data_IF_798156083296
#
_entry.id   IF_798156083296
#
_cell.length_a   1.000
_cell.length_b   1.000
_cell.length_c   1.000
_cell.angle_alpha   90.00
_cell.angle_beta   90.00
_cell.angle_gamma   90.00
#
_symmetry.space_group_name_H-M   'P 1'
#
loop_
_entity.id
_entity.type
_entity.pdbx_description
1 polymer ?
#
# COMPACT_ATOMS: atom_id res chain seq x y z
N UNK A 1 -51.07 -28.71 33.75
CA UNK A 1 -50.55 -27.68 33.26
C UNK A 1 -49.51 -27.86 31.91
N UNK A 2 -49.82 -27.32 31.15
CA UNK A 2 -49.22 -27.81 29.78
C UNK A 2 -47.73 -27.11 29.37
N UNK A 3 -46.45 -28.03 29.44
CA UNK A 3 -45.18 -27.51 29.60
C UNK A 3 -44.72 -27.05 27.55
N UNK A 4 -45.16 -25.99 27.49
CA UNK A 4 -45.04 -25.37 25.98
C UNK A 4 -44.00 -24.65 26.06
N UNK A 5 -43.04 -24.80 24.76
CA UNK A 5 -42.64 -23.91 23.76
C UNK A 5 -41.13 -23.11 25.24
N UNK A 6 -39.99 -23.73 25.09
CA UNK A 6 -38.72 -23.44 25.12
C UNK A 6 -37.87 -23.80 24.29
N UNK A 7 -37.57 -24.40 22.92
CA UNK A 7 -37.11 -24.46 22.09
C UNK A 7 -37.33 -23.98 20.97
N UNK A 8 -36.83 -22.60 20.88
CA UNK A 8 -37.04 -21.83 19.26
C UNK A 8 -36.01 -20.52 19.66
N UNK A 9 -34.82 -20.34 20.30
CA UNK A 9 -34.41 -19.03 20.29
C UNK A 9 -33.03 -20.00 20.53
N UNK A 10 -32.07 -20.80 20.05
CA UNK A 10 -30.84 -20.88 19.58
C UNK A 10 -30.34 -21.22 18.44
N UNK A 11 -31.27 -21.33 17.48
CA UNK A 11 -30.54 -21.39 15.97
C UNK A 11 -30.10 -20.21 15.17
N UNK A 12 -31.10 -18.84 15.37
CA UNK A 12 -30.18 -17.58 15.23
C UNK A 12 -29.22 -16.97 15.71
N UNK A 13 -28.20 -17.50 16.40
CA UNK A 13 -26.81 -16.73 16.51
C UNK A 13 -25.82 -17.37 15.73
N UNK A 14 -25.93 -18.37 15.36
CA UNK A 14 -24.98 -19.70 14.48
C UNK A 14 -24.93 -18.89 13.17
N UNK A 15 -25.80 -18.45 12.49
CA UNK A 15 -26.05 -18.19 11.02
C UNK A 15 -25.49 -16.97 10.55
N UNK A 16 -25.11 -16.06 11.71
CA UNK A 16 -24.83 -14.81 11.52
C UNK A 16 -23.06 -14.04 11.83
N UNK A 17 -22.76 -15.38 12.09
CA UNK A 17 -21.26 -15.47 11.83
C UNK A 17 -20.75 -16.47 10.60
N UNK A 18 -21.02 -16.42 9.85
CA UNK A 18 -21.09 -17.74 8.60
C UNK A 18 -20.86 -16.25 7.55
N UNK A 19 -22.09 -15.78 7.62
CA UNK A 19 -22.29 -14.99 6.69
C UNK A 19 -21.94 -13.60 6.68
N UNK A 20 -21.17 -12.98 7.97
CA UNK A 20 -19.89 -12.06 8.14
C UNK A 20 -18.86 -12.51 7.59
N UNK A 21 -18.04 -13.56 7.54
CA UNK A 21 -17.06 -14.48 7.59
C UNK A 21 -16.50 -14.39 5.92
N UNK A 22 -17.71 -15.01 5.26
CA UNK A 22 -17.69 -15.13 3.91
C UNK A 22 -17.87 -13.52 3.35
N UNK A 23 -18.18 -12.69 3.62
CA UNK A 23 -18.26 -10.68 3.14
C UNK A 23 -16.73 -10.35 2.99
N UNK A 24 -16.54 -10.59 4.24
CA UNK A 24 -15.02 -9.98 4.23
C UNK A 24 -14.14 -11.10 3.52
N UNK A 25 -14.49 -12.23 3.55
CA UNK A 25 -13.65 -13.21 2.74
C UNK A 25 -13.33 -13.07 1.43
N UNK A 26 -14.71 -12.01 1.23
CA UNK A 26 -15.25 -11.66 -0.67
C UNK A 26 -14.20 -10.54 -0.91
N UNK A 27 -14.52 -9.63 -0.29
CA UNK A 27 -13.57 -8.55 -0.51
C UNK A 27 -11.78 -8.69 -0.33
N UNK A 28 -11.40 -9.52 0.81
CA UNK A 28 -10.20 -9.58 0.69
C UNK A 28 -9.87 -10.42 -1.10
N UNK A 29 -10.33 -11.42 -1.40
CA UNK A 29 -10.31 -12.23 -2.85
C UNK A 29 -10.65 -10.60 -3.75
N UNK A 30 -11.11 -9.86 -4.10
CA UNK A 30 -11.21 -8.76 -5.08
C UNK A 30 -10.30 -7.19 -5.14
N UNK A 31 -9.67 -7.12 -4.02
CA UNK A 31 -9.05 -6.24 -3.49
C UNK A 31 -7.37 -6.51 -3.99
N UNK A 32 -7.19 -7.47 -3.61
CA UNK A 32 -5.91 -8.22 -3.94
C UNK A 32 -5.01 -8.12 -5.47
N UNK A 33 -6.01 -8.33 -6.08
CA UNK A 33 -5.68 -8.22 -7.84
C UNK A 33 -4.63 -6.29 -8.01
N UNK A 34 -6.05 -5.84 -7.83
CA UNK A 34 -5.70 -4.31 -7.86
C UNK A 34 -4.36 -3.44 -7.35
N UNK A 35 -4.49 -4.85 -5.76
CA UNK A 35 -3.51 -4.01 -5.23
C UNK A 35 -2.04 -4.24 -5.47
N UNK A 36 -1.80 -5.99 -5.91
CA UNK A 36 -0.78 -6.04 -6.40
C UNK A 36 -0.47 -4.72 -7.84
N UNK A 37 -1.44 -4.80 -8.93
CA UNK A 37 -0.83 -4.30 -9.95
C UNK A 37 -0.80 -2.96 -9.76
N UNK A 38 -1.43 -2.09 -8.53
CA UNK A 38 -0.80 -0.92 -8.16
C UNK A 38 -0.10 -0.72 -7.69
N UNK A 39 1.11 -1.78 -6.52
CA UNK A 39 1.92 -1.30 -6.05
C UNK A 39 3.38 -1.67 -7.28
N UNK A 40 2.83 -2.87 -7.89
CA UNK A 40 3.91 -3.01 -9.30
C UNK A 40 3.84 -1.63 -10.58
N UNK A 41 3.09 -1.20 -10.36
CA UNK A 41 3.21 0.21 -11.22
C UNK A 41 3.57 1.12 -10.01
N UNK A 42 3.96 1.10 -9.11
CA UNK A 42 4.76 2.16 -8.13
C UNK A 42 6.20 1.86 -8.18
N UNK A 43 6.31 0.59 -8.09
CA UNK A 43 7.76 -0.29 -8.13
C UNK A 43 8.33 0.32 -9.49
N UNK A 44 7.50 0.27 -10.76
CA UNK A 44 7.83 0.22 -12.07
C UNK A 44 7.92 1.84 -11.93
N UNK A 45 7.72 2.25 -12.00
CA UNK A 45 7.82 3.94 -11.82
C UNK A 45 9.03 4.52 -11.19
N UNK A 46 9.31 4.43 -9.82
CA UNK A 46 10.58 4.41 -9.43
C UNK A 46 11.49 3.94 -9.91
N UNK A 47 11.73 2.77 -10.28
CA UNK A 47 12.91 1.81 -11.26
C UNK A 47 12.96 3.19 -12.32
N UNK A 48 12.02 3.41 -13.00
CA UNK A 48 12.02 4.26 -14.27
C UNK A 48 12.41 5.50 -14.11
N UNK A 49 12.26 6.35 -13.05
CA UNK A 49 12.50 7.82 -12.02
C UNK A 49 13.95 7.77 -12.22
N UNK A 50 14.83 6.13 -11.43
CA UNK A 50 15.96 5.98 -11.02
C UNK A 50 16.73 6.18 -12.55
N UNK A 51 16.24 5.36 -13.84
CA UNK A 51 16.97 4.80 -15.00
C UNK A 51 17.22 6.49 -15.55
N UNK A 52 15.83 7.48 -15.58
CA UNK A 52 15.65 9.01 -16.13
C UNK A 52 17.08 9.47 -15.62
N UNK A 53 17.46 9.88 -14.22
CA UNK A 53 17.72 10.81 -13.58
C UNK A 53 18.83 9.48 -12.53
N UNK A 54 18.95 8.63 -12.58
CA UNK A 54 20.54 8.26 -11.91
C UNK A 54 19.84 8.39 -10.18
N UNK A 55 19.10 8.79 -9.47
CA UNK A 55 18.87 8.67 -8.69
C UNK A 55 17.57 8.56 -8.31
N UNK A 56 17.19 8.03 -6.80
CA UNK A 56 16.02 7.76 -6.40
C UNK A 56 15.07 9.14 -6.02
N UNK A 57 13.94 8.98 -5.95
CA UNK A 57 12.58 10.05 -5.76
C UNK A 57 13.20 10.46 -4.22
N UNK A 58 13.44 11.62 -3.95
CA UNK A 58 13.41 11.86 -2.66
C UNK A 58 12.98 13.15 -2.52
N UNK A 59 12.45 13.88 -1.21
CA UNK A 59 11.88 14.76 -1.01
C UNK A 59 13.17 16.25 -0.92
N UNK A 60 14.06 15.36 0.05
CA UNK A 60 14.89 16.36 0.69
C UNK A 60 16.39 16.40 -0.25
N UNK A 61 17.10 17.61 -0.55
CA UNK A 61 17.96 18.14 -1.58
C UNK A 61 19.09 18.53 -0.49
N UNK A 62 20.23 17.56 -0.61
CA UNK A 62 20.73 16.35 -0.90
C UNK A 62 19.54 15.35 -0.54
N UNK A 63 19.78 14.09 -1.23
CA UNK A 63 18.84 12.96 -1.53
C UNK A 63 19.33 11.96 0.37
N UNK A 64 18.38 11.53 0.75
CA UNK A 64 19.12 10.83 2.01
C UNK A 64 19.86 9.99 1.67
N UNK A 65 21.01 9.70 2.91
CA UNK A 65 22.08 8.59 2.69
C UNK A 65 21.42 7.32 3.28
N UNK A 66 20.57 7.13 4.19
CA UNK A 66 19.90 6.17 4.84
C UNK A 66 18.63 5.92 4.30
N UNK A 67 17.94 4.75 4.29
CA UNK A 67 17.05 3.51 3.84
C UNK A 67 16.14 5.11 5.04
N UNK A 68 14.80 4.88 4.33
CA UNK A 68 13.70 5.39 5.06
C UNK A 68 12.91 4.13 5.36
N UNK A 69 13.66 3.89 6.79
CA UNK A 69 12.84 2.34 7.42
C UNK A 69 11.27 2.49 7.61
N UNK A 70 10.96 3.26 7.86
CA UNK A 70 9.69 3.59 8.68
C UNK A 70 8.33 4.09 7.11
N UNK A 71 9.09 4.04 6.03
CA UNK A 71 8.25 3.97 4.85
C UNK A 71 8.27 5.05 4.54
N UNK A 72 6.90 5.35 3.45
CA UNK A 72 6.55 7.04 2.87
C UNK A 72 5.11 6.13 2.29
N UNK A 73 4.37 6.57 3.31
CA UNK A 73 2.41 6.14 3.09
C UNK A 73 2.28 7.24 2.62
N UNK A 74 1.93 6.52 1.05
CA UNK A 74 1.22 7.40 0.23
C UNK A 74 0.23 8.05 0.52
N UNK A 75 -0.43 8.52 1.78
CA UNK A 75 -1.58 9.33 2.26
C UNK A 75 -0.89 10.12 3.08
N UNK A 76 0.50 9.86 3.57
CA UNK A 76 0.87 11.55 3.94
C UNK A 76 1.23 12.18 3.64
N UNK A 77 2.20 13.20 4.06
CA UNK A 77 2.43 14.92 3.32
C UNK A 77 3.58 14.12 2.85
N UNK A 78 4.51 13.21 3.31
CA UNK A 78 6.09 12.66 2.80
C UNK A 78 5.67 11.92 1.57
N UNK A 79 4.56 10.99 1.59
CA UNK A 79 4.18 9.73 0.40
C UNK A 79 3.96 10.90 -0.61
N UNK A 80 2.67 11.43 -0.26
CA UNK A 80 2.15 12.53 -1.47
C UNK A 80 2.99 13.04 -1.88
N UNK A 81 3.88 13.77 -1.31
CA UNK A 81 5.47 14.66 -2.07
C UNK A 81 5.99 13.47 -2.95
N UNK A 82 6.38 12.11 -2.95
CA UNK A 82 7.07 11.42 -3.75
C UNK A 82 6.11 11.04 -4.67
N UNK A 83 4.48 11.01 -4.74
CA UNK A 83 3.91 10.52 -5.93
C UNK A 83 3.80 11.76 -6.26
N UNK A 84 3.75 12.90 -6.13
CA UNK A 84 3.79 13.84 -7.22
C UNK A 84 5.45 14.33 -7.97
N UNK A 85 6.41 13.64 -7.44
CA UNK A 85 7.72 13.72 -8.30
C UNK A 85 7.45 12.38 -9.34
N UNK A 86 6.90 11.07 -8.88
CA UNK A 86 6.83 10.31 -10.12
C UNK A 86 5.17 10.45 -10.96
N UNK A 87 4.31 11.43 -10.55
CA UNK A 87 3.32 12.10 -11.44
C UNK A 87 3.86 12.96 -12.17
N UNK A 88 5.42 13.71 -12.52
CA UNK A 88 5.97 14.95 -12.87
C UNK A 88 5.23 16.52 -12.67
N UNK A 89 4.38 16.50 -11.42
CA UNK A 89 4.11 17.58 -11.30
C UNK A 89 5.18 17.77 -10.01
N UNK A 90 5.79 17.70 -9.56
CA UNK A 90 7.25 18.12 -8.99
C UNK A 90 8.28 18.89 -9.67
N UNK A 91 8.54 19.51 -10.89
CA UNK A 91 9.29 20.00 -11.94
C UNK A 91 10.47 20.11 -10.99
N UNK A 92 11.17 20.83 -9.81
CA UNK A 92 12.43 20.90 -9.49
C UNK A 92 13.04 19.45 -8.67
N UNK A 93 12.25 18.44 -8.86
CA UNK A 93 12.57 17.13 -8.66
C UNK A 93 12.26 16.27 -9.82
N UNK A 94 11.59 16.69 -11.08
CA UNK A 94 11.10 15.73 -12.28
C UNK A 94 11.28 16.84 -13.20
N UNK A 95 12.25 17.39 -13.73
CA UNK A 95 12.52 18.58 -14.85
C UNK A 95 11.92 18.41 -16.04
N UNK A 96 12.08 17.06 -16.41
CA UNK A 96 11.15 16.82 -17.38
C UNK A 96 9.66 16.74 -18.13
N UNK A 97 9.34 16.81 -16.75
CA UNK A 97 7.76 16.51 -16.02
C UNK A 97 7.00 15.18 -16.46
N UNK A 98 8.04 13.79 -16.75
CA UNK A 98 7.68 12.55 -17.50
C UNK A 98 6.75 11.98 -16.36
N UNK A 99 5.48 11.35 -17.01
CA UNK A 99 5.21 10.92 -15.91
C UNK A 99 5.30 9.45 -15.63
N UNK A 100 6.23 9.11 -14.61
CA UNK A 100 6.55 7.85 -14.73
C UNK A 100 5.50 6.41 -13.91
N UNK A 101 4.21 7.48 -12.93
CA UNK A 101 3.47 6.78 -12.70
C UNK A 101 1.59 7.43 -12.96
N UNK A 102 1.01 6.41 -13.54
CA UNK A 102 -0.37 7.30 -13.71
C UNK A 102 -1.51 6.59 -12.40
N UNK A 103 -1.46 7.45 -11.02
CA UNK A 103 -2.48 6.55 -10.53
C UNK A 103 -3.81 6.18 -10.46
N UNK A 104 -4.61 4.98 -10.09
CA UNK A 104 -6.10 5.12 -10.47
C UNK A 104 -6.71 6.02 -9.86
N UNK A 105 -7.55 6.75 -10.89
CA UNK A 105 -8.85 8.00 -9.97
C UNK A 105 -9.32 7.15 -8.52
N UNK A 106 -9.50 8.33 -7.71
CA UNK A 106 -10.70 7.59 -6.70
C UNK A 106 -11.62 7.48 -6.89
N UNK A 107 -11.61 6.26 -5.84
CA UNK A 107 -13.65 5.62 -6.54
C UNK A 107 -14.23 5.94 -4.95
N UNK A 108 -16.11 5.80 -5.42
CA UNK A 108 -16.65 5.62 -4.41
C UNK A 108 -15.79 4.93 -3.19
N UNK A 109 -15.56 4.08 -3.27
CA UNK A 109 -15.12 3.05 -2.24
C UNK A 109 -14.25 3.66 -1.18
N UNK A 110 -13.75 5.05 -1.28
CA UNK A 110 -12.22 5.38 -0.87
C UNK A 110 -10.97 5.05 -1.71
N UNK A 111 -10.94 3.97 -2.11
CA UNK A 111 -10.10 3.92 -2.89
C UNK A 111 -9.37 4.43 -4.17
N UNK A 112 -7.56 4.50 -4.58
CA UNK A 112 -7.36 5.27 -5.57
C UNK A 112 -7.14 6.51 -4.90
N UNK A 113 -6.34 7.14 -6.18
CA UNK A 113 -5.84 8.78 -5.85
C UNK A 113 -6.51 10.14 -5.94
N UNK A 114 -6.16 11.37 -5.01
CA UNK A 114 -6.53 12.35 -5.33
C UNK A 114 -5.26 13.30 -4.51
N UNK A 115 -4.95 14.43 -4.89
CA UNK A 115 -3.92 15.24 -4.45
C UNK A 115 -3.98 15.53 -3.37
N UNK A 116 -5.11 15.78 -2.27
CA UNK A 116 -5.70 15.56 -1.41
C UNK A 116 -4.86 14.40 -0.36
N UNK A 117 -5.42 13.70 -0.77
CA UNK A 117 -5.70 12.15 -0.05
C UNK A 117 -4.20 11.48 0.00
N UNK A 118 -3.98 11.47 -1.47
CA UNK A 118 -2.80 10.71 -2.01
C UNK A 118 -3.76 9.26 -2.67
N UNK A 119 -2.90 8.37 -2.61
CA UNK A 119 -2.76 7.19 -3.08
C UNK A 119 -3.60 6.22 -1.98
N UNK A 120 -4.79 5.73 -1.77
CA UNK A 120 -5.42 4.92 -0.53
C UNK A 120 -5.39 4.14 -1.65
N UNK A 121 -5.01 2.47 -0.27
CA UNK A 121 -4.85 1.06 -1.06
C UNK A 121 -6.55 0.81 -1.54
N UNK A 122 -6.72 -0.33 -2.42
CA UNK A 122 -7.78 -1.51 -3.13
C UNK A 122 -8.87 -1.55 -2.10
N UNK A 123 -8.93 -1.41 -0.86
CA UNK A 123 -9.61 -1.40 0.39
C UNK A 123 -10.40 0.01 0.89
N UNK A 124 -9.98 1.12 0.22
CA UNK A 124 -10.41 2.62 0.60
C UNK A 124 -9.45 2.80 1.87
N UNK A 125 -8.84 1.78 2.98
CA UNK A 125 -8.39 2.24 4.31
C UNK A 125 -7.17 2.78 4.28
N UNK A 126 -6.29 2.51 4.23
CA UNK A 126 -5.09 2.81 4.25
C UNK A 126 -4.11 3.36 3.11
N UNK A 127 -3.02 3.93 2.63
CA UNK A 127 -2.28 4.03 1.89
C UNK A 127 -1.17 3.08 1.58
N UNK A 128 -0.34 3.03 0.49
CA UNK A 128 0.44 1.73 0.71
C UNK A 128 2.16 2.82 1.16
N UNK A 129 2.74 1.66 1.77
CA UNK A 129 4.02 2.26 1.99
C UNK A 129 5.46 1.81 0.92
N UNK A 130 6.15 2.75 0.98
CA UNK A 130 7.08 2.78 0.20
C UNK A 130 8.11 2.48 0.72
N UNK A 131 9.41 1.72 0.74
CA UNK A 131 10.48 2.05 1.03
C UNK A 131 11.32 2.00 0.08
N UNK A 132 12.74 2.56 -0.05
CA UNK A 132 14.02 2.98 -0.88
C UNK A 132 15.05 2.80 -0.25
N UNK A 133 15.87 2.06 -1.21
CA UNK A 133 17.24 1.92 -0.57
C UNK A 133 18.25 3.10 -1.18
N UNK A 134 18.27 4.26 -0.18
CA UNK A 134 18.88 5.36 -0.59
C UNK A 134 20.06 4.82 0.07
N UNK A 135 20.78 4.07 0.76
CA UNK A 135 22.12 3.76 0.82
C UNK A 135 22.97 3.15 -0.43
N UNK A 136 21.87 2.75 -1.48
CA UNK A 136 22.51 1.76 -2.48
C UNK A 136 23.13 1.00 -2.01
N UNK A 137 23.27 0.21 -1.31
CA UNK A 137 23.52 -0.99 -1.02
C UNK A 137 22.73 -2.38 -1.59
N UNK A 138 21.52 -1.91 -2.12
CA UNK A 138 21.27 -3.28 -2.91
C UNK A 138 19.76 -3.73 -1.90
N UNK A 139 19.79 -3.64 -1.03
CA UNK A 139 19.46 -4.81 -0.03
C UNK A 139 17.91 -3.83 0.73
N UNK A 140 17.27 -3.93 1.16
CA UNK A 140 15.97 -3.30 2.21
C UNK A 140 15.50 -4.47 2.97
N UNK A 141 15.55 -3.79 4.54
CA UNK A 141 15.35 -4.44 5.17
C UNK A 141 13.37 -4.65 5.29
N UNK A 142 13.07 -6.08 5.11
CA UNK A 142 11.55 -6.36 5.37
C UNK A 142 11.36 -5.93 6.95
N UNK A 143 9.79 -5.18 6.35
CA UNK A 143 9.02 -4.62 7.29
C UNK A 143 8.56 -6.10 8.19
N UNK A 144 8.48 -5.61 9.67
CA UNK A 144 7.73 -7.03 10.57
C UNK A 144 8.59 -8.22 9.96
N UNK A 145 9.81 -8.14 9.78
CA UNK A 145 10.61 -9.42 10.10
C UNK A 145 12.17 -9.32 10.24
N UNK A 146 12.26 -8.95 11.55
CA UNK A 146 13.68 -8.47 12.11
C UNK A 146 15.06 -9.47 11.29
N UNK A 147 16.01 -9.02 10.70
CA UNK A 147 16.75 -9.06 10.08
C UNK A 147 16.70 -10.08 8.83
N UNK A 148 15.41 -9.82 8.27
CA UNK A 148 15.49 -10.55 7.23
C UNK A 148 15.52 -9.10 5.95
N UNK A 149 16.39 -9.41 5.03
CA UNK A 149 16.49 -8.43 3.92
C UNK A 149 16.36 -8.99 2.51
N UNK A 150 15.96 -7.82 1.30
CA UNK A 150 15.46 -8.43 0.12
C UNK A 150 16.27 -7.76 -0.97
N UNK A 151 17.13 -8.11 -1.69
CA UNK A 151 17.65 -7.33 -2.92
C UNK A 151 16.49 -7.09 -4.01
N UNK A 152 16.44 -5.29 -3.61
CA UNK A 152 15.39 -4.59 -4.38
C UNK A 152 15.71 -3.30 -3.99
N UNK A 153 15.56 -1.85 -5.04
CA UNK A 153 15.82 -1.02 -4.96
C UNK A 153 14.87 0.18 -4.54
N UNK A 154 13.43 -0.91 -4.32
CA UNK A 154 11.96 -0.29 -3.61
C UNK A 154 11.61 -1.33 -3.13
N UNK A 155 11.13 -1.59 -1.97
CA UNK A 155 9.65 -2.30 -1.63
C UNK A 155 8.47 -1.44 -1.39
N UNK A 156 7.31 -1.99 -1.40
CA UNK A 156 6.01 -1.34 -1.11
C UNK A 156 4.99 -2.54 -0.55
N UNK A 157 4.44 -2.35 0.18
CA UNK A 157 3.17 -3.00 0.87
C UNK A 157 2.21 -2.22 1.83
N UNK A 158 1.17 -2.51 1.20
CA UNK A 158 -0.33 -2.25 2.17
C UNK A 158 -0.43 -2.95 3.49
N UNK A 159 -1.03 -2.42 4.22
CA UNK A 159 -2.27 -2.95 5.32
C UNK A 159 -2.89 -3.31 5.19
N UNK A 160 -3.10 -4.54 4.12
CA UNK A 160 -4.45 -5.19 3.72
C UNK A 160 -5.82 -5.06 3.66
N UNK A 161 -7.03 -5.58 4.12
CA UNK A 161 -8.38 -5.74 3.94
C UNK A 161 -8.57 -5.14 5.78
N UNK A 162 -7.27 -5.30 6.59
CA UNK A 162 -7.79 -5.32 8.22
C UNK A 162 -7.52 -3.85 8.24
N UNK A 163 -6.49 -3.58 7.74
CA UNK A 163 -5.83 -1.70 7.71
C UNK A 163 -5.04 -1.53 8.52
N UNK A 164 -3.97 -2.93 9.24
CA UNK A 164 -2.71 -2.59 10.74
C UNK A 164 -2.03 -2.70 10.16
N UNK A 165 -0.49 -1.92 9.87
CA UNK A 165 1.05 -2.40 9.04
C UNK A 165 1.14 -3.46 10.67
N UNK A 166 0.66 -3.13 11.23
CA UNK A 166 1.44 -4.84 12.34
C UNK A 166 0.81 -6.10 12.11
N UNK A 167 -0.20 -6.18 11.57
CA UNK A 167 -0.70 -7.41 11.37
C UNK A 167 -0.29 -8.06 9.61
N UNK A 168 0.95 -8.85 10.36
CA UNK A 168 1.66 -9.37 8.94
C UNK A 168 0.83 -10.27 7.67
N UNK A 169 -0.18 -11.39 8.49
CA UNK A 169 -0.84 -12.08 8.00
C UNK A 169 -1.71 -12.03 6.37
N UNK A 170 -2.60 -10.35 6.31
CA UNK A 170 -2.73 -10.38 5.31
C UNK A 170 -2.71 -9.14 4.87
N UNK A 171 -1.20 -8.96 5.44
CA UNK A 171 -0.54 -7.41 4.78
C UNK A 171 -0.01 -7.43 2.92
N UNK A 172 -0.30 -7.32 2.03
CA UNK A 172 0.31 -8.02 0.79
C UNK A 172 1.33 -6.49 0.24
N UNK A 173 2.35 -7.46 -0.18
CA UNK A 173 4.08 -6.95 -0.72
C UNK A 173 3.93 -6.70 -1.76
N UNK A 174 5.25 -6.31 -2.69
CA UNK A 174 5.48 -6.13 -3.87
C UNK A 174 6.33 -7.21 -4.24
N UNK A 175 6.77 -8.52 -2.85
CA UNK A 175 7.83 -9.26 -3.15
C UNK A 175 7.52 -10.25 -3.29
N UNK A 176 6.12 -10.23 -3.04
CA UNK A 176 5.57 -12.07 -2.48
C UNK A 176 4.35 -11.75 -3.77
#
# INVERSE_FOLDING_TARGET
>A
MSAGCIIALVLGVLGGAVLLSDFLSERNARGLRPARAQMQGLVLAVKAYQTEYSRLPALDSPPPTEDNTQGYDTTSEKGRGIIKILTGEDESKNPRNVPFFEPPARKKSGAGYTPENGLVDTWGTKGYVMILDYNSDGEISIPGHPGGRISSTVIIYSAGPDGDYNTWDDNITSWQ
#
